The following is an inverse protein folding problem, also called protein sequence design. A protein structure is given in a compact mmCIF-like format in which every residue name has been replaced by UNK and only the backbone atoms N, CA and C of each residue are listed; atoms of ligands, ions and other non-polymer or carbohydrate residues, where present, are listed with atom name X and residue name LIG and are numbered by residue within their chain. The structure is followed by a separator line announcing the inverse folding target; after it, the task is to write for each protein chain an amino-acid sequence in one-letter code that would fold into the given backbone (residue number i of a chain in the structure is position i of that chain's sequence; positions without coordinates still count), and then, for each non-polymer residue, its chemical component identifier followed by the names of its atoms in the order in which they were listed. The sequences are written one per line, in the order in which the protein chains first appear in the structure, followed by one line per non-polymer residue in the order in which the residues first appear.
data_IF_247785647896
#
_entry.id   IF_247785647896
#
_cell.length_a   1.000
_cell.length_b   1.000
_cell.length_c   1.000
_cell.angle_alpha   90.00
_cell.angle_beta   90.00
_cell.angle_gamma   90.00
#
_symmetry.space_group_name_H-M   'P 1'
#
loop_
_entity.id
_entity.type
_entity.pdbx_description
1 polymer ?
#
# COMPACT_ATOMS: atom_id res chain seq x y z
N UNK A 1 -14.84 -6.58 -10.88
CA UNK A 1 -13.72 -6.46 -11.95
C UNK A 1 -12.39 -6.04 -11.47
N UNK A 2 -11.00 -6.11 -12.24
CA UNK A 2 -10.07 -4.53 -11.84
C UNK A 2 -9.59 -4.59 -12.91
N UNK A 3 -9.65 -3.05 -12.53
CA UNK A 3 -9.61 -1.77 -13.68
C UNK A 3 -7.95 -2.01 -13.61
N UNK A 4 -7.59 -1.76 -14.64
CA UNK A 4 -6.27 -1.71 -15.19
C UNK A 4 -5.91 -0.18 -15.56
N UNK A 5 -4.71 0.34 -15.17
CA UNK A 5 -4.02 1.42 -14.85
C UNK A 5 -3.82 1.71 -16.54
N UNK A 6 -3.29 3.05 -16.48
CA UNK A 6 -3.42 3.91 -17.97
C UNK A 6 -2.25 3.06 -18.77
N UNK A 7 -1.24 2.42 -18.28
CA UNK A 7 -0.09 1.80 -18.94
C UNK A 7 -0.56 -0.06 -18.84
N UNK A 8 -1.54 -0.49 -18.50
CA UNK A 8 -2.21 -1.55 -18.82
C UNK A 8 -2.25 -2.78 -17.88
N UNK A 9 -1.22 -2.05 -16.84
CA UNK A 9 -1.23 -3.12 -16.00
C UNK A 9 -2.50 -3.65 -14.42
N UNK A 10 -2.31 -4.15 -13.61
CA UNK A 10 -3.61 -4.45 -12.89
C UNK A 10 -3.57 -4.47 -11.50
N UNK A 11 -2.14 -3.70 -11.56
CA UNK A 11 -1.77 -2.66 -9.85
C UNK A 11 -1.08 -1.35 -10.33
N UNK A 12 -0.82 -0.86 -8.59
CA UNK A 12 -0.54 0.72 -9.64
C UNK A 12 1.14 0.74 -8.01
N UNK A 13 2.02 0.87 -8.22
CA UNK A 13 3.13 0.37 -7.84
C UNK A 13 3.00 1.89 -6.67
N UNK A 14 3.19 1.64 -4.84
CA UNK A 14 3.16 2.95 -4.25
C UNK A 14 4.33 3.60 -4.04
N UNK A 15 4.76 4.01 -5.17
CA UNK A 15 6.27 5.03 -5.61
C UNK A 15 5.61 6.55 -5.87
N UNK A 16 6.24 7.39 -5.57
CA UNK A 16 6.04 8.88 -5.90
C UNK A 16 7.74 9.41 -6.29
N UNK A 17 7.89 10.01 -7.26
CA UNK A 17 8.79 10.59 -7.60
C UNK A 17 8.52 12.02 -7.98
N UNK A 18 9.67 13.20 -8.00
CA UNK A 18 9.92 14.19 -8.68
C UNK A 18 10.78 14.04 -9.65
N UNK A 19 10.47 14.59 -11.06
CA UNK A 19 11.53 14.49 -11.78
C UNK A 19 12.28 16.07 -12.27
N UNK A 20 13.09 16.17 -13.06
CA UNK A 20 13.77 17.22 -13.27
C UNK A 20 13.23 18.78 -14.01
N UNK A 21 11.84 18.04 -13.63
CA UNK A 21 11.13 19.54 -14.33
C UNK A 21 10.28 19.92 -13.35
N UNK A 22 9.92 19.39 -11.98
CA UNK A 22 9.96 19.52 -10.75
C UNK A 22 8.16 18.72 -11.13
N UNK A 23 7.74 17.61 -12.04
CA UNK A 23 6.67 16.98 -12.08
C UNK A 23 6.50 15.82 -11.18
N UNK A 24 5.27 15.88 -10.97
CA UNK A 24 4.97 14.73 -9.90
C UNK A 24 4.64 13.29 -10.88
N UNK A 25 6.18 12.10 -10.42
CA UNK A 25 5.23 10.63 -10.81
C UNK A 25 5.14 9.83 -10.20
N UNK A 26 3.98 9.07 -10.45
CA UNK A 26 3.57 8.27 -9.84
C UNK A 26 3.40 6.98 -10.05
N UNK A 27 3.69 5.45 -9.54
CA UNK A 27 3.36 4.15 -9.84
C UNK A 27 5.00 3.74 -10.41
N UNK A 28 4.51 2.84 -11.46
CA UNK A 28 5.72 2.28 -12.80
C UNK A 28 7.20 3.15 -12.75
N UNK A 29 6.96 4.57 -13.43
CA UNK A 29 7.52 5.57 -13.67
C UNK A 29 8.55 5.84 -12.86
N UNK A 30 7.59 6.02 -11.62
CA UNK A 30 8.50 6.42 -10.10
C UNK A 30 9.11 5.33 -9.59
N UNK A 31 8.51 3.96 -9.89
CA UNK A 31 8.98 3.07 -9.32
C UNK A 31 10.61 2.74 -10.20
N UNK A 32 11.20 2.64 -11.35
CA UNK A 32 11.97 2.79 -12.00
C UNK A 32 13.43 4.27 -11.42
N UNK A 33 12.70 5.06 -11.05
CA UNK A 33 13.52 6.30 -10.29
C UNK A 33 14.68 5.51 -8.88
N UNK A 34 13.94 4.87 -8.47
CA UNK A 34 14.53 4.47 -7.25
C UNK A 34 16.04 4.25 -6.96
N UNK A 35 16.29 3.63 -7.97
CA UNK A 35 17.99 3.86 -8.15
C UNK A 35 18.74 4.74 -8.87
N UNK A 36 18.40 5.55 -9.69
CA UNK A 36 19.03 6.33 -10.07
C UNK A 36 18.53 7.72 -9.63
N UNK A 37 17.20 8.19 -8.94
CA UNK A 37 17.17 9.21 -8.58
C UNK A 37 16.31 9.32 -6.75
N UNK A 38 17.43 8.36 -5.78
CA UNK A 38 16.55 8.10 -4.65
C UNK A 38 16.15 9.22 -4.07
N UNK A 39 17.17 10.61 -4.21
CA UNK A 39 16.45 11.59 -2.92
C UNK A 39 15.34 12.52 -3.88
N UNK A 40 15.11 11.91 -4.87
CA UNK A 40 14.04 12.79 -5.69
C UNK A 40 12.39 11.81 -5.66
N UNK A 41 12.68 10.27 -4.89
CA UNK A 41 11.45 9.31 -4.90
C UNK A 41 11.61 8.13 -3.81
N UNK A 42 10.27 8.60 -3.58
CA UNK A 42 9.32 7.87 -2.16
C UNK A 42 8.99 6.66 -2.11
N UNK A 43 9.39 5.48 -1.95
CA UNK A 43 8.29 4.06 -1.54
C UNK A 43 8.28 4.05 -0.29
N UNK A 44 7.62 3.05 0.17
CA UNK A 44 7.28 2.69 2.03
C UNK A 44 6.08 3.32 2.50
N UNK A 45 6.46 4.38 2.06
CA UNK A 45 5.50 5.66 3.22
C UNK A 45 4.29 5.00 4.11
N UNK A 46 3.94 3.87 3.43
CA UNK A 46 2.64 3.26 4.49
C UNK A 46 2.72 3.07 5.71
N UNK A 47 4.43 2.53 5.51
CA UNK A 47 5.01 1.76 7.07
C UNK A 47 5.20 3.31 8.06
N UNK A 48 5.24 4.17 7.64
CA UNK A 48 4.85 5.63 8.61
C UNK A 48 3.64 6.64 8.57
N UNK A 49 2.50 6.08 8.08
CA UNK A 49 1.50 6.53 8.26
C UNK A 49 0.93 6.81 9.72
N UNK A 50 0.34 8.20 9.67
CA UNK A 50 -0.13 8.54 11.11
C UNK A 50 0.83 8.71 12.07
N UNK A 51 2.41 8.73 11.42
CA UNK A 51 3.16 9.39 12.43
C UNK A 51 3.62 10.81 12.09
N UNK A 52 4.19 11.60 13.05
CA UNK A 52 4.86 12.77 12.82
C UNK A 52 6.37 12.63 11.41
N UNK A 53 5.72 12.36 10.75
CA UNK A 53 7.38 12.24 10.15
C UNK A 53 7.11 12.73 9.04
N UNK A 54 8.07 13.16 7.99
CA UNK A 54 8.39 13.57 6.89
C UNK A 54 9.18 12.72 5.55
N UNK A 55 8.87 12.93 4.37
CA UNK A 55 9.79 12.54 3.25
C UNK A 55 10.05 13.72 2.57
N UNK A 56 11.70 13.80 2.33
CA UNK A 56 12.30 15.00 1.49
C UNK A 56 12.19 14.23 0.21
N UNK A 57 11.76 14.96 -0.87
CA UNK A 57 11.80 14.68 -2.47
C UNK A 57 12.47 15.98 -3.21
N UNK A 58 13.51 15.78 -3.82
CA UNK A 58 13.64 16.94 -4.53
C UNK A 58 14.24 18.38 -3.55
N UNK A 59 14.44 18.51 -1.83
CA UNK A 59 14.00 19.40 -1.40
C UNK A 59 12.70 19.95 -0.90
N UNK A 60 11.38 19.28 -1.16
CA UNK A 60 10.43 19.45 -0.80
C UNK A 60 9.68 18.44 0.16
N UNK A 61 9.29 18.67 1.36
CA UNK A 61 8.93 17.88 2.54
C UNK A 61 7.33 17.37 2.14
N UNK A 62 7.24 16.40 2.27
CA UNK A 62 5.89 15.51 2.32
C UNK A 62 5.58 14.96 3.41
N UNK A 63 4.24 14.95 4.01
CA UNK A 63 4.02 13.73 4.61
C UNK A 63 3.36 12.46 4.07
N UNK A 64 3.60 11.36 5.16
CA UNK A 64 2.83 9.98 4.15
C UNK A 64 1.81 9.80 3.83
N UNK A 65 0.76 10.53 4.51
CA UNK A 65 -0.89 11.29 3.80
C UNK A 65 -1.25 11.98 2.16
N UNK A 66 0.21 12.98 2.12
CA UNK A 66 -0.12 13.74 1.19
C UNK A 66 0.93 13.20 -0.48
N UNK A 67 1.93 12.09 0.22
CA UNK A 67 2.48 10.98 -0.73
C UNK A 67 1.54 10.01 -0.75
N UNK A 68 0.99 9.47 -0.18
CA UNK A 68 -0.53 8.40 -0.01
C UNK A 68 -1.37 9.35 -0.85
N UNK A 69 -1.89 10.52 -1.08
CA UNK A 69 -2.89 11.18 -1.67
C UNK A 69 -2.68 10.95 -3.08
N UNK A 70 -1.15 11.39 -3.42
CA UNK A 70 -1.01 11.18 -4.96
C UNK A 70 -1.27 10.20 -5.42
N UNK A 71 -0.61 8.81 -5.04
CA UNK A 71 -0.99 7.68 -5.32
C UNK A 71 -2.46 7.23 -5.66
N UNK A 72 -3.29 7.51 -4.15
CA UNK A 72 -5.09 7.65 -4.34
C UNK A 72 -5.54 8.43 -5.37
N UNK A 73 -5.24 9.76 -5.84
CA UNK A 73 -5.51 10.43 -6.81
C UNK A 73 -5.23 9.47 -8.61
N UNK A 74 -4.20 9.18 -8.73
CA UNK A 74 -3.63 8.18 -9.63
C UNK A 74 -4.86 7.20 -9.62
N UNK A 75 -5.16 6.62 -8.95
CA UNK A 75 -5.85 5.02 -8.78
C UNK A 75 -7.47 5.80 -9.21
N UNK A 76 -7.75 7.21 -8.88
CA UNK A 76 -8.69 7.46 -9.03
C UNK A 76 -9.19 8.13 -10.83
N UNK A 77 -7.98 8.52 -11.12
CA UNK A 77 -8.15 9.18 -12.19
C UNK A 77 -8.06 7.44 -13.56
N UNK A 78 -7.53 6.93 -13.05
CA UNK A 78 -7.33 5.41 -13.90
C UNK A 78 -8.43 4.80 -13.95
N UNK A 79 -9.51 4.82 -12.56
CA UNK A 79 -10.79 4.52 -12.82
C UNK A 79 -11.83 4.76 -13.36
N UNK A 80 -11.82 6.82 -12.84
CA UNK A 80 -12.84 7.73 -14.00
C UNK A 80 -11.95 7.58 -15.82
N UNK A 81 -11.32 7.30 -15.61
CA UNK A 81 -11.12 6.84 -17.50
C UNK A 81 -11.56 5.95 -17.59
N UNK A 82 -11.75 4.35 -17.00
CA UNK A 82 -12.20 3.23 -17.13
C UNK A 82 -13.52 3.29 -17.12
N UNK A 83 -14.21 4.52 -16.08
CA UNK A 83 -16.25 4.01 -15.78
C UNK A 83 -16.78 4.77 -16.65
N UNK A 84 -15.65 6.01 -17.44
CA UNK A 84 -16.54 7.66 -17.92
C UNK A 84 -17.16 8.82 -17.40
N UNK A 85 -16.88 8.44 -15.85
CA UNK A 85 -17.74 9.32 -14.83
C UNK A 85 -16.84 9.39 -13.52
N UNK A 86 -16.86 10.45 -13.01
CA UNK A 86 -16.40 10.70 -11.73
C UNK A 86 -16.32 9.56 -10.34
N UNK A 87 -15.53 9.46 -10.60
CA UNK A 87 -15.64 8.47 -8.74
C UNK A 87 -14.94 9.22 -7.63
N UNK A 88 -16.71 9.85 -6.72
CA UNK A 88 -16.77 10.22 -5.79
C UNK A 88 -15.77 9.92 -4.29
N UNK A 89 -16.17 8.45 -4.34
CA UNK A 89 -16.09 7.26 -2.75
C UNK A 89 -15.51 6.35 -3.14
N UNK A 90 -14.95 5.98 -2.06
CA UNK A 90 -14.53 4.32 -2.28
C UNK A 90 -14.61 3.74 -0.99
N UNK A 91 -14.74 2.39 -1.06
CA UNK A 91 -13.84 1.49 0.11
C UNK A 91 -12.45 0.94 0.33
N UNK A 92 -11.83 1.75 1.34
CA UNK A 92 -10.24 1.42 1.14
C UNK A 92 -10.33 0.35 2.33
N UNK A 93 -9.29 -0.60 1.61
CA UNK A 93 -8.41 -1.76 2.70
C UNK A 93 -7.38 -1.26 3.20
N UNK A 94 -6.92 -1.21 4.51
CA UNK A 94 -6.18 -1.41 5.75
C UNK A 94 -5.32 -2.32 6.50
N UNK A 95 -4.51 -2.51 6.88
CA UNK A 95 -3.81 -3.69 7.54
C UNK A 95 -5.25 -3.94 9.11
N UNK A 96 -5.00 -4.90 9.29
CA UNK A 96 -5.95 -5.44 10.85
C UNK A 96 -5.36 -4.74 12.05
N UNK A 97 -3.69 -4.35 12.30
CA UNK A 97 -3.19 -3.76 12.75
C UNK A 97 -2.78 -2.13 13.48
N UNK A 98 -3.28 -1.20 11.75
CA UNK A 98 -3.92 -0.37 12.14
C UNK A 98 -4.66 0.50 12.81
N UNK A 99 -3.55 1.15 14.05
CA UNK A 99 -4.28 1.91 15.03
C UNK A 99 -5.34 3.30 14.62
N UNK A 100 -5.68 3.58 15.28
CA UNK A 100 -6.73 4.99 14.85
C UNK A 100 -6.01 6.40 14.31
N UNK A 101 -4.87 6.45 14.65
CA UNK A 101 -4.25 7.53 14.03
C UNK A 101 -4.04 7.36 12.02
N UNK A 102 -3.37 6.20 12.34
CA UNK A 102 -2.93 5.24 10.74
C UNK A 102 -4.41 4.61 10.32
N UNK A 103 -5.53 4.53 10.37
CA UNK A 103 -6.92 5.00 9.80
C UNK A 103 -7.26 6.48 9.65
N UNK A 104 -7.24 7.38 10.69
CA UNK A 104 -7.11 8.56 10.37
C UNK A 104 -6.29 9.62 9.47
N UNK A 105 -5.30 9.00 9.36
CA UNK A 105 -4.27 9.53 8.45
C UNK A 105 -4.93 8.80 7.06
N UNK A 106 -5.08 7.16 7.00
CA UNK A 106 -5.64 7.02 5.67
C UNK A 106 -6.79 7.68 4.82
N UNK A 107 -7.90 7.88 5.77
CA UNK A 107 -8.81 8.70 5.58
C UNK A 107 -8.61 10.14 5.08
N UNK A 108 -7.19 10.90 5.60
CA UNK A 108 -6.69 12.40 5.43
C UNK A 108 -6.43 11.98 3.92
N UNK A 109 -5.44 11.24 3.63
CA UNK A 109 -4.75 10.72 2.00
C UNK A 109 -5.78 10.91 1.32
N UNK A 110 -7.11 10.29 1.63
CA UNK A 110 -7.84 10.02 0.37
C UNK A 110 -8.68 11.38 0.44
N UNK A 111 -9.39 12.09 1.18
CA UNK A 111 -9.49 13.54 1.09
C UNK A 111 -8.67 13.95 0.46
N UNK A 112 -7.53 14.55 0.65
CA UNK A 112 -6.46 15.00 -0.14
C UNK A 112 -6.71 14.77 -1.60
N UNK A 113 -7.21 13.47 -2.11
CA UNK A 113 -7.11 13.09 -3.42
C UNK A 113 -8.12 13.59 -4.25
N UNK A 114 -9.17 13.89 -3.22
CA UNK A 114 -11.35 14.24 -3.54
C UNK A 114 -11.79 12.56 -3.95
N UNK A 115 -11.41 11.78 -2.51
CA UNK A 115 -12.33 10.82 -2.34
C UNK A 115 -12.62 10.62 -1.22
N UNK A 116 -14.04 10.88 -1.09
CA UNK A 116 -14.75 10.25 0.08
C UNK A 116 -14.62 8.80 0.89
N UNK A 117 -13.95 8.32 1.58
CA UNK A 117 -14.02 6.82 2.46
C UNK A 117 -15.17 6.49 3.34
N UNK A 118 -16.48 5.87 2.77
CA UNK A 118 -17.58 5.45 2.84
C UNK A 118 -17.18 4.28 4.27
N UNK A 119 -16.05 3.36 3.80
CA UNK A 119 -15.31 2.40 4.75
C UNK A 119 -14.38 2.39 4.55
N UNK A 120 -13.52 2.37 5.56
CA UNK A 120 -12.57 1.24 5.95
C UNK A 120 -12.49 0.16 5.88
N UNK A 121 -11.94 -1.14 5.62
CA UNK A 121 -12.08 -2.78 5.98
C UNK A 121 -10.28 -2.78 6.43
N UNK A 122 -10.38 -4.15 6.88
CA UNK A 122 -9.24 -4.51 7.47
C UNK A 122 -8.74 -5.45 6.31
N UNK A 123 -7.73 -5.65 5.46
CA UNK A 123 -6.97 -6.45 4.62
C UNK A 123 -7.46 -7.66 4.52
N UNK A 124 -7.35 -8.60 5.80
CA UNK A 124 -7.69 -9.70 6.23
C UNK A 124 -8.93 -10.04 5.57
N UNK A 125 -10.05 -9.11 5.86
CA UNK A 125 -11.58 -9.34 5.89
C UNK A 125 -11.58 -9.32 4.58
N UNK A 126 -10.90 -8.45 3.73
CA UNK A 126 -11.04 -7.80 2.27
C UNK A 126 -10.67 -9.08 1.55
N UNK A 127 -9.75 -9.97 1.75
CA UNK A 127 -8.90 -10.99 1.56
C UNK A 127 -10.03 -12.44 1.76
N UNK A 128 -10.43 -12.19 2.67
CA UNK A 128 -11.21 -13.69 2.82
C UNK A 128 -12.66 -13.50 2.37
N UNK A 129 -13.01 -12.12 2.09
CA UNK A 129 -14.23 -11.65 1.22
C UNK A 129 -14.48 -12.30 0.03
N UNK A 130 -13.42 -12.23 -0.71
CA UNK A 130 -12.74 -11.63 -2.16
C UNK A 130 -12.19 -13.54 -2.37
N UNK A 131 -11.96 -14.61 -1.33
CA UNK A 131 -11.70 -15.86 -1.75
C UNK A 131 -13.09 -16.47 -1.41
N UNK A 132 -13.84 -16.42 -0.31
CA UNK A 132 -15.45 -16.97 -0.36
C UNK A 132 -16.19 -16.49 -2.20
N UNK A 133 -15.97 -15.21 -2.08
CA UNK A 133 -17.02 -14.74 -3.65
C UNK A 133 -16.36 -16.00 -4.71
N UNK A 134 -15.21 -16.10 -4.54
CA UNK A 134 -14.38 -17.01 -5.60
C UNK A 134 -14.56 -18.67 -5.63
N UNK A 135 -14.81 -19.18 -4.15
CA UNK A 135 -14.43 -20.48 -4.14
C UNK A 135 -15.35 -21.27 -2.60
N UNK A 136 -16.03 -20.72 -2.05
CA UNK A 136 -17.02 -20.38 -0.92
C UNK A 136 -16.55 -20.91 -0.20
N UNK A 137 -16.73 -20.23 1.11
CA UNK A 137 -16.14 -20.63 2.45
C UNK A 137 -17.11 -21.81 3.14
N UNK A 138 -16.77 -22.49 3.98
CA UNK A 138 -17.85 -23.20 4.92
C UNK A 138 -18.11 -22.02 6.25
N UNK A 139 -18.67 -22.97 7.35
CA UNK A 139 -18.39 -22.29 8.21
C UNK A 139 -16.73 -22.68 8.76
N UNK A 140 -16.08 -21.63 9.67
CA UNK A 140 -14.47 -22.23 10.13
C UNK A 140 -13.91 -20.77 10.20
N UNK A 141 -12.75 -21.49 10.99
CA UNK A 141 -11.75 -20.37 11.44
C UNK A 141 -10.83 -21.05 10.45
N UNK A 142 -10.44 -19.62 9.52
CA UNK A 142 -9.42 -19.76 9.10
C UNK A 142 -8.07 -19.14 9.66
N UNK A 143 -6.80 -19.11 9.22
CA UNK A 143 -5.79 -18.28 8.82
C UNK A 143 -5.19 -17.54 7.70
N UNK A 144 -5.16 -16.43 7.89
CA UNK A 144 -5.00 -15.37 6.43
C UNK A 144 -3.53 -15.03 6.53
N UNK A 145 -2.62 -15.26 5.82
CA UNK A 145 -1.35 -14.97 5.58
C UNK A 145 -1.33 -13.61 4.52
N UNK A 146 -0.90 -12.45 4.92
CA UNK A 146 -0.23 -11.69 3.98
C UNK A 146 1.09 -11.24 4.18
N UNK A 147 1.71 -12.02 3.08
CA UNK A 147 3.08 -11.62 2.88
C UNK A 147 3.42 -10.38 2.07
N UNK A 148 3.53 -9.11 1.94
CA UNK A 148 3.88 -8.28 1.11
C UNK A 148 5.59 -7.78 0.85
N UNK A 149 5.04 -6.44 0.10
CA UNK A 149 6.50 -6.40 0.11
C UNK A 149 7.53 -5.52 1.11
N UNK A 150 6.62 -5.02 2.32
CA UNK A 150 7.19 -4.54 3.02
C UNK A 150 6.62 -4.64 4.46
N UNK A 151 5.59 -5.68 4.52
CA UNK A 151 4.75 -6.01 6.27
C UNK A 151 4.52 -7.66 5.75
N UNK A 152 4.28 -7.94 7.10
CA UNK A 152 4.25 -9.48 7.24
C UNK A 152 2.83 -9.05 8.38
N UNK A 153 1.51 -9.73 7.78
CA UNK A 153 0.18 -9.73 8.46
C UNK A 153 -0.31 -11.21 8.62
N UNK A 154 -0.47 -11.59 9.75
CA UNK A 154 -1.42 -13.20 9.99
C UNK A 154 -2.37 -12.48 10.75
N UNK A 155 -3.85 -13.06 10.14
CA UNK A 155 -5.09 -12.79 10.78
C UNK A 155 -5.72 -14.36 11.42
N UNK A 156 -6.24 -14.52 11.92
CA UNK A 156 -7.34 -15.87 12.80
C UNK A 156 -8.99 -14.91 11.77
N UNK A 157 -9.53 -15.57 11.23
CA UNK A 157 -10.72 -15.24 11.03
C UNK A 157 -11.56 -16.18 11.32
N UNK A 158 -12.84 -16.17 11.71
CA UNK A 158 -14.19 -17.20 12.59
C UNK A 158 -15.02 -16.24 10.86
N UNK A 159 -15.99 -17.72 10.19
CA UNK A 159 -16.86 -17.41 9.71
C UNK A 159 -17.73 -18.18 10.15
N UNK A 160 -18.77 -17.49 10.29
CA UNK A 160 -20.30 -18.36 10.86
C UNK A 160 -21.11 -17.48 9.90
N UNK A 161 -22.00 -17.88 9.50
CA UNK A 161 -23.51 -17.44 9.06
C UNK A 161 -23.34 -16.67 7.72
N UNK A 162 -22.26 -16.57 7.02
CA UNK A 162 -21.75 -15.08 6.31
C UNK A 162 -21.44 -13.75 6.99
N UNK A 163 -20.70 -14.24 8.52
CA UNK A 163 -20.22 -12.88 9.55
C UNK A 163 -19.54 -13.36 9.60
N UNK A 164 -18.34 -12.53 9.33
CA UNK A 164 -16.13 -12.67 9.59
C UNK A 164 -16.11 -12.12 10.65
N UNK A 165 -15.69 -12.57 11.74
CA UNK A 165 -15.03 -11.95 12.20
C UNK A 165 -13.27 -11.90 12.41
N UNK A 166 -12.60 -11.39 12.75
CA UNK A 166 -11.10 -11.09 13.25
C UNK A 166 -10.75 -11.76 14.50
N UNK A 167 -10.73 -12.89 15.20
CA UNK A 167 -10.17 -13.24 16.38
C UNK A 167 -8.89 -12.65 16.89
N UNK A 168 -8.24 -12.83 16.41
CA UNK A 168 -6.30 -12.55 16.63
C UNK A 168 -5.52 -11.75 15.33
N UNK A 169 -4.59 -10.90 15.80
CA UNK A 169 -3.96 -10.34 14.88
C UNK A 169 -2.74 -10.68 15.21
N UNK A 170 -1.35 -10.43 14.13
CA UNK A 170 0.07 -10.84 14.29
C UNK A 170 0.69 -10.66 13.40
N UNK A 171 1.96 -10.10 13.49
CA UNK A 171 2.76 -9.42 12.67
C UNK A 171 3.82 -8.65 12.70
N UNK A 172 4.48 -8.19 11.55
CA UNK A 172 5.70 -7.59 11.62
C UNK A 172 5.95 -6.09 10.49
N UNK A 173 5.85 -5.01 10.96
CA UNK A 173 5.52 -3.88 10.14
C UNK A 173 6.88 -3.56 9.45
N UNK A 174 7.71 -4.30 9.57
CA UNK A 174 9.50 -4.42 8.89
C UNK A 174 9.79 -5.76 8.23
N UNK A 175 9.00 -6.59 8.15
CA UNK A 175 9.29 -7.78 7.61
C UNK A 175 8.33 -8.09 6.09
N UNK A 176 8.77 -7.63 5.27
CA UNK A 176 8.58 -8.21 4.05
C UNK A 176 9.92 -8.57 2.79
N UNK A 177 9.19 -8.38 1.47
CA UNK A 177 10.28 -9.23 0.54
C UNK A 177 11.40 -8.07 0.40
N UNK A 178 11.46 -6.68 0.59
CA UNK A 178 12.53 -5.97 0.51
C UNK A 178 13.36 -6.35 1.68
N UNK A 179 12.83 -6.76 2.78
CA UNK A 179 14.17 -6.85 4.06
C UNK A 179 14.92 -8.31 3.33
N UNK A 180 14.21 -8.92 3.02
CA UNK A 180 15.28 -10.62 2.22
C UNK A 180 16.01 -9.87 1.09
N UNK A 181 15.32 -9.13 0.36
CA UNK A 181 16.19 -8.75 -0.74
C UNK A 181 17.74 -7.83 -0.33
N UNK A 182 17.49 -6.77 0.80
CA UNK A 182 18.19 -6.50 1.69
C UNK A 182 19.62 -7.38 2.32
N UNK A 183 18.85 -8.38 3.20
CA UNK A 183 19.63 -9.37 3.70
C UNK A 183 20.60 -10.33 2.77
N UNK A 184 19.78 -10.27 1.58
CA UNK A 184 20.71 -10.96 0.39
C UNK A 184 21.65 -10.46 -0.35
N UNK A 185 21.20 -8.94 -0.43
CA UNK A 185 22.63 -7.99 -0.68
C UNK A 185 23.85 -7.80 0.06
N UNK A 186 23.30 -7.85 1.31
CA UNK A 186 23.93 -7.78 2.30
C UNK A 186 25.11 -8.86 2.14
N UNK A 187 24.38 -9.91 2.30
CA UNK A 187 25.39 -11.34 2.18
C UNK A 187 26.52 -11.30 1.15
N UNK A 188 25.90 -10.96 -0.41
CA UNK A 188 26.73 -10.78 -1.03
C UNK A 188 28.00 -9.46 -1.20
N UNK A 189 27.50 -8.53 -0.69
CA UNK A 189 28.42 -7.50 -0.14
C UNK A 189 29.55 -7.86 0.71
N UNK A 190 29.00 -8.45 1.83
CA UNK A 190 29.81 -9.23 2.53
C UNK A 190 30.86 -10.03 2.06
N UNK A 191 30.81 -11.28 1.31
CA UNK A 191 31.14 -11.92 0.81
C UNK A 191 32.01 -11.58 -0.30
N UNK A 192 32.18 -10.41 -0.87
CA UNK A 192 32.83 -9.80 -1.66
C UNK A 192 33.52 -8.64 -1.51
N UNK A 193 33.47 -8.44 -0.03
CA UNK A 193 34.46 -6.97 0.36
C UNK A 193 33.96 -5.82 -0.28
N UNK A 194 32.68 -6.11 -0.50
CA UNK A 194 31.85 -4.51 -0.70
C UNK A 194 31.53 -3.83 0.43
N UNK A 195 31.82 -2.54 0.54
CA UNK A 195 31.30 -1.96 1.77
C UNK A 195 30.10 -1.17 1.29
N UNK A 196 29.07 -1.21 2.16
CA UNK A 196 27.85 -1.22 2.03
C UNK A 196 27.08 0.17 2.53
N UNK A 197 28.23 1.32 2.29
CA UNK A 197 27.84 2.29 3.49
C UNK A 197 26.71 3.54 2.09
#
# INVERSE_FOLDING_TARGET
EIIKNSLGDNYLPSVVSIDDNGEILVGRVAKERLISHPSATAAEFKRIMGLRQTVTLSGRSFSPEELSSLVLRRIKEDAEAYLGEPVTEAVISVPAYFDDNCRTATKLAAKLSGIYVERLVNEPSAAALAYQARHGFGDGTYMIVDFGGGTLDISIVDSFDSVMEILAVAGDNHLGGKDFNEAIAYYFCKENGIDMN
#
